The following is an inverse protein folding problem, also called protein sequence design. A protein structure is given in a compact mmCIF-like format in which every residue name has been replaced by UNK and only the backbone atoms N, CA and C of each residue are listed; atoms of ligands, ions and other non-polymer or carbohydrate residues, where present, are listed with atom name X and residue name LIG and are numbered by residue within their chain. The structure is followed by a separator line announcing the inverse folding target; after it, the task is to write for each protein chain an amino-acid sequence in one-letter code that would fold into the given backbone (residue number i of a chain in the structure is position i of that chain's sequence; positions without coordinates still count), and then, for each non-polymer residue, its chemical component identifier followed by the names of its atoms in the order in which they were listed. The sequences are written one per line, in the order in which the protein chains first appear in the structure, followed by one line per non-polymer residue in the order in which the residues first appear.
data_IF_578742137055
#
_entry.id   IF_578742137055
#
_cell.length_a   1.000
_cell.length_b   1.000
_cell.length_c   1.000
_cell.angle_alpha   90.00
_cell.angle_beta   90.00
_cell.angle_gamma   90.00
#
_symmetry.space_group_name_H-M   'P 1'
#
loop_
_entity.id
_entity.type
_entity.pdbx_description
1 polymer ?
#
# COMPACT_ATOMS: atom_id res chain seq x y z
N UNK A 1 6.05 -35.55 8.04
CA UNK A 1 5.77 -34.09 8.50
C UNK A 1 6.19 -32.91 7.83
N UNK A 2 5.34 -32.33 7.34
CA UNK A 2 5.76 -31.25 6.36
C UNK A 2 4.43 -29.95 6.66
N UNK A 3 4.37 -29.54 7.82
CA UNK A 3 3.09 -28.47 8.32
C UNK A 3 3.69 -26.98 7.71
N UNK A 4 3.46 -27.18 6.43
CA UNK A 4 3.90 -25.88 5.34
C UNK A 4 2.79 -24.74 6.53
N UNK A 5 3.40 -24.12 6.89
CA UNK A 5 2.46 -22.75 6.97
C UNK A 5 1.98 -22.51 6.09
N UNK A 6 0.49 -22.44 5.42
CA UNK A 6 0.29 -21.71 4.65
C UNK A 6 -0.39 -20.53 5.30
N UNK A 7 0.28 -19.44 5.20
CA UNK A 7 -0.16 -17.62 5.10
C UNK A 7 -1.54 -17.62 4.31
N UNK A 8 -2.55 -17.77 4.88
CA UNK A 8 -3.96 -17.63 4.47
C UNK A 8 -3.77 -16.59 3.73
N UNK A 9 -3.66 -16.43 2.02
CA UNK A 9 -3.46 -15.85 1.09
C UNK A 9 -4.46 -14.44 0.96
N UNK A 10 -5.84 -14.79 1.35
CA UNK A 10 -6.50 -13.87 1.68
C UNK A 10 -6.73 -12.73 3.13
N UNK A 11 -5.40 -13.34 4.16
CA UNK A 11 -5.23 -12.52 5.36
C UNK A 11 -4.45 -11.95 4.70
N UNK A 12 -3.36 -12.05 3.80
CA UNK A 12 -2.20 -11.41 2.83
C UNK A 12 -2.87 -10.14 2.11
N UNK A 13 -3.27 -10.50 1.28
CA UNK A 13 -4.03 -9.68 0.31
C UNK A 13 -4.48 -8.66 0.95
N UNK A 14 -5.80 -8.89 2.07
CA UNK A 14 -6.08 -8.28 3.16
C UNK A 14 -5.59 -6.78 3.58
N UNK A 15 -4.53 -7.57 4.23
CA UNK A 15 -3.27 -7.18 5.13
C UNK A 15 -2.63 -5.99 3.74
N UNK A 16 -1.99 -6.32 2.60
CA UNK A 16 -1.96 -5.57 1.60
C UNK A 16 -2.94 -4.17 0.93
N UNK A 17 -4.05 -4.76 1.32
CA UNK A 17 -5.18 -3.58 0.95
C UNK A 17 -4.80 -2.66 2.31
N UNK A 18 -5.34 -2.84 3.43
CA UNK A 18 -4.96 -2.07 4.94
C UNK A 18 -3.86 -1.25 4.49
N UNK A 19 -2.60 -1.89 3.77
CA UNK A 19 -1.27 -0.63 4.25
C UNK A 19 -1.47 0.28 2.75
N UNK A 20 -2.10 -0.54 1.71
CA UNK A 20 -2.19 1.13 0.94
C UNK A 20 -3.19 1.65 1.10
N UNK A 21 -4.55 1.43 1.64
CA UNK A 21 -5.07 2.45 2.14
C UNK A 21 -4.43 3.73 3.27
N UNK A 22 -3.79 2.85 4.59
CA UNK A 22 -2.94 3.58 5.29
C UNK A 22 -2.03 4.53 4.48
N UNK A 23 -1.51 3.83 3.67
CA UNK A 23 -0.78 5.17 2.59
C UNK A 23 -1.33 6.29 1.84
N UNK A 24 -2.30 5.64 1.20
CA UNK A 24 -2.75 6.71 0.59
C UNK A 24 -4.12 8.43 1.83
N UNK A 25 -4.20 7.39 2.94
CA UNK A 25 -4.58 8.43 4.02
C UNK A 25 -3.41 9.15 3.98
N UNK A 26 -1.92 8.70 4.65
CA UNK A 26 -0.70 10.03 4.72
C UNK A 26 -0.62 10.74 3.62
N UNK A 27 -0.60 10.11 2.11
CA UNK A 27 -0.73 10.96 1.48
C UNK A 27 -1.61 11.89 1.03
N UNK A 28 -2.93 11.99 1.33
CA UNK A 28 -4.18 12.85 1.84
C UNK A 28 -4.15 13.70 2.65
N UNK A 29 -3.29 13.70 3.69
CA UNK A 29 -3.06 14.47 4.53
C UNK A 29 -1.90 15.26 4.29
N UNK A 30 -1.05 15.28 3.48
CA UNK A 30 0.47 16.16 2.93
C UNK A 30 -0.41 17.04 2.11
N UNK A 31 -1.24 16.45 0.95
CA UNK A 31 -1.80 17.25 0.16
C UNK A 31 -2.63 18.51 1.07
N UNK A 32 -3.53 18.00 1.95
CA UNK A 32 -4.00 18.75 2.53
C UNK A 32 -3.41 19.92 3.36
N UNK A 33 -2.29 19.45 3.71
CA UNK A 33 -1.91 20.37 5.02
C UNK A 33 -1.02 21.65 4.22
N UNK A 34 -0.65 20.94 2.21
CA UNK A 34 0.68 21.84 1.71
C UNK A 34 -0.67 23.50 1.53
N UNK A 35 -1.97 21.98 0.70
CA UNK A 35 -3.29 22.88 0.16
C UNK A 35 -3.86 24.32 1.25
N UNK A 36 -3.59 24.13 2.57
CA UNK A 36 -4.08 24.74 3.71
C UNK A 36 -2.64 25.99 4.24
N UNK A 37 -1.09 25.69 3.53
CA UNK A 37 -0.19 26.56 3.75
C UNK A 37 0.69 26.43 4.81
N UNK A 38 -0.11 25.12 5.80
CA UNK A 38 0.66 24.74 7.28
C UNK A 38 1.62 24.61 7.70
N UNK A 39 2.57 23.82 5.90
CA UNK A 39 3.17 22.80 5.71
C UNK A 39 3.95 22.79 4.56
N UNK A 40 5.10 22.66 4.44
CA UNK A 40 5.40 22.03 2.59
C UNK A 40 6.37 20.70 3.08
N UNK A 41 6.34 19.87 2.36
CA UNK A 41 6.32 18.86 2.87
C UNK A 41 7.63 18.59 1.08
N UNK A 42 8.75 17.89 1.27
CA UNK A 42 9.97 17.80 0.48
C UNK A 42 9.05 17.35 -0.64
N UNK A 43 9.32 17.27 -2.26
CA UNK A 43 9.57 16.12 -3.11
C UNK A 43 9.83 15.46 -3.24
N UNK A 44 10.90 14.69 -2.73
CA UNK A 44 11.27 13.86 -2.31
C UNK A 44 10.39 12.77 -1.41
N UNK A 45 9.64 13.27 -0.53
CA UNK A 45 8.44 12.64 0.45
C UNK A 45 7.36 12.17 -0.39
N UNK A 46 7.11 13.13 -1.26
CA UNK A 46 6.06 12.49 -2.27
C UNK A 46 6.52 11.79 -2.97
N UNK A 47 7.29 11.56 -3.54
CA UNK A 47 7.45 10.64 -4.74
C UNK A 47 7.72 9.05 -3.67
N UNK A 48 8.53 9.63 -2.47
CA UNK A 48 8.51 8.27 -1.99
C UNK A 48 7.02 7.39 -1.84
N UNK A 49 5.98 8.34 -1.24
CA UNK A 49 4.81 7.59 -0.77
C UNK A 49 4.02 7.53 -2.51
N UNK A 50 4.59 8.05 -3.35
CA UNK A 50 4.15 7.31 -4.48
C UNK A 50 4.48 6.17 -5.30
N UNK A 51 6.04 6.11 -4.42
CA UNK A 51 6.66 4.78 -4.84
C UNK A 51 6.03 3.70 -3.93
N UNK A 52 5.76 3.69 -3.03
CA UNK A 52 5.10 2.89 -2.12
C UNK A 52 3.90 2.83 -2.76
N UNK A 53 2.55 3.31 -2.81
CA UNK A 53 1.74 3.04 -2.87
C UNK A 53 1.53 1.85 -4.11
N UNK A 54 2.35 2.13 -5.17
CA UNK A 54 2.70 1.95 -6.39
C UNK A 54 3.16 0.26 -6.22
N UNK A 55 4.34 0.03 -5.55
CA UNK A 55 5.03 -1.07 -5.08
C UNK A 55 4.23 -1.89 -4.22
N UNK A 56 2.85 -1.36 -3.65
CA UNK A 56 1.76 -2.09 -2.97
C UNK A 56 0.69 -2.47 -3.84
N UNK A 57 -0.17 -1.82 -4.52
CA UNK A 57 -0.52 -1.88 -5.99
C UNK A 57 -0.26 -3.32 -6.79
N UNK A 58 0.99 -3.28 -7.17
CA UNK A 58 2.33 -4.42 -7.58
C UNK A 58 1.86 -5.72 -6.90
N UNK A 59 2.65 -5.41 -5.71
CA UNK A 59 2.52 -6.63 -4.87
C UNK A 59 0.57 -7.56 -4.64
N UNK A 60 -0.28 -6.64 -4.53
CA UNK A 60 -1.57 -6.99 -4.69
C UNK A 60 -2.02 -7.99 -5.76
N UNK A 61 -1.58 -6.94 -7.39
CA UNK A 61 -1.67 -7.55 -8.02
C UNK A 61 -1.29 -8.87 -8.60
N UNK A 62 0.22 -8.97 -8.01
CA UNK A 62 0.68 -10.64 -8.03
C UNK A 62 0.62 -11.63 -7.30
N UNK A 63 0.01 -11.01 -6.06
CA UNK A 63 -0.75 -12.26 -5.34
C UNK A 63 -2.21 -12.72 -5.88
N UNK A 64 -3.01 -11.83 -6.79
CA UNK A 64 -4.16 -11.86 -7.14
C UNK A 64 -3.73 -12.79 -8.33
N UNK A 65 -2.81 -12.56 -9.45
CA UNK A 65 -2.17 -12.76 -10.89
C UNK A 65 -1.89 -14.71 -10.45
N UNK A 66 -1.41 -14.89 -8.67
CA UNK A 66 -0.71 -16.40 -8.68
C UNK A 66 -2.05 -16.93 -8.97
N UNK A 67 -3.50 -16.55 -7.98
CA UNK A 67 -4.45 -17.24 -7.63
C UNK A 67 -5.89 -16.47 -8.05
N UNK A 68 -5.92 -16.99 -9.26
CA UNK A 68 -7.28 -15.94 -10.51
C UNK A 68 -8.69 -16.62 -9.75
N UNK A 69 -8.47 -17.94 -8.71
CA UNK A 69 -10.06 -18.45 -8.54
C UNK A 69 -10.20 -17.92 -7.46
N UNK A 70 -9.87 -16.50 -6.64
CA UNK A 70 -10.31 -15.78 -5.68
C UNK A 70 -11.05 -14.63 -6.73
#
# INVERSE_FOLDING_TARGET
MGGGVWVDEYKVTAFCQKLCDQVTVIKGYIELNEDKSKMQFSTELRREIDEMITSIKASIDEIKGQFPSL
#
